data_IF_585684573404
#
_entry.id   IF_585684573404
#
_cell.length_a   1.000
_cell.length_b   1.000
_cell.length_c   1.000
_cell.angle_alpha   90.00
_cell.angle_beta   90.00
_cell.angle_gamma   90.00
#
_symmetry.space_group_name_H-M   'P 1'
#
loop_
_entity.id
_entity.type
_entity.pdbx_description
1 polymer ?
#
# COMPACT_ATOMS: atom_id res chain seq x y z
N UNK A 1 40.90 1.19 -36.07
CA UNK A 1 40.94 -0.25 -35.80
C UNK A 1 39.57 -0.92 -34.77
N UNK A 2 38.89 -1.54 -34.95
CA UNK A 2 37.65 -2.11 -35.24
C UNK A 2 37.36 -1.83 -33.12
N UNK A 3 36.29 -2.26 -32.53
CA UNK A 3 35.67 -2.82 -31.67
C UNK A 3 34.25 -2.58 -31.82
N UNK A 4 33.87 -3.66 -31.94
CA UNK A 4 32.62 -4.46 -31.82
C UNK A 4 31.61 -4.13 -30.75
N UNK A 5 30.44 -3.22 -30.97
CA UNK A 5 29.35 -3.59 -29.81
C UNK A 5 28.48 -4.65 -30.55
N UNK A 6 28.47 -5.53 -29.31
CA UNK A 6 27.50 -6.82 -29.37
C UNK A 6 26.11 -6.77 -29.71
N UNK A 7 25.22 -7.19 -30.75
CA UNK A 7 23.83 -6.90 -30.93
C UNK A 7 23.07 -8.12 -30.29
N UNK A 8 22.19 -8.03 -29.17
CA UNK A 8 21.20 -8.88 -28.96
C UNK A 8 20.09 -8.11 -28.88
N UNK A 9 18.62 -8.71 -29.62
CA UNK A 9 16.99 -8.06 -30.16
C UNK A 9 16.45 -8.60 -28.73
N UNK A 10 16.12 -7.20 -28.59
CA UNK A 10 14.74 -7.11 -27.41
C UNK A 10 13.68 -7.16 -28.09
N UNK A 11 12.65 -8.32 -27.89
CA UNK A 11 11.33 -8.45 -28.60
C UNK A 11 10.02 -7.61 -27.95
N UNK A 12 9.26 -7.28 -28.74
CA UNK A 12 8.03 -6.78 -28.43
C UNK A 12 7.24 -7.34 -27.79
N UNK A 13 6.41 -7.26 -26.68
CA UNK A 13 5.74 -8.11 -25.58
C UNK A 13 4.12 -7.40 -26.61
N UNK A 14 3.89 -7.33 -27.33
CA UNK A 14 2.59 -7.35 -27.97
C UNK A 14 2.06 -7.84 -28.99
N UNK A 15 3.46 -7.74 -29.86
CA UNK A 15 3.45 -8.75 -31.21
C UNK A 15 3.90 -9.55 -31.91
N UNK A 16 5.68 -9.93 -31.00
CA UNK A 16 6.28 -10.94 -30.95
C UNK A 16 7.06 -10.88 -31.84
N UNK A 17 7.30 -10.12 -32.99
CA UNK A 17 8.31 -9.42 -34.17
C UNK A 17 9.88 -9.17 -33.23
N UNK A 18 10.73 -9.28 -33.96
CA UNK A 18 12.00 -8.48 -33.96
C UNK A 18 12.38 -7.96 -35.10
N UNK A 19 13.01 -6.55 -34.91
CA UNK A 19 13.69 -5.69 -36.27
C UNK A 19 12.97 -4.30 -35.85
N UNK A 20 14.06 -3.30 -35.71
CA UNK A 20 13.26 -1.84 -35.74
C UNK A 20 12.15 -1.21 -35.84
N UNK A 21 12.68 -0.28 -35.25
CA UNK A 21 11.97 1.57 -34.74
C UNK A 21 12.32 1.74 -36.00
N UNK A 22 10.35 2.17 -36.55
CA UNK A 22 9.93 3.38 -37.27
C UNK A 22 9.00 3.76 -36.73
N UNK A 23 8.60 4.67 -36.24
CA UNK A 23 7.56 5.79 -36.64
C UNK A 23 6.79 5.39 -37.35
N UNK A 24 5.26 4.60 -36.86
CA UNK A 24 3.79 4.34 -37.38
C UNK A 24 3.13 3.40 -36.66
N UNK A 25 2.38 3.89 -35.81
CA UNK A 25 1.32 3.08 -35.54
C UNK A 25 0.11 3.95 -34.31
N UNK A 26 -0.32 5.09 -34.80
CA UNK A 26 -1.31 6.22 -34.21
C UNK A 26 -1.71 6.67 -35.16
N UNK A 27 -2.95 6.09 -35.64
CA UNK A 27 -4.55 6.65 -36.83
C UNK A 27 -4.21 5.78 -37.76
N UNK A 28 -5.25 4.82 -37.37
CA UNK A 28 -6.43 5.08 -38.46
C UNK A 28 -7.83 3.86 -38.30
N UNK A 29 -8.69 4.51 -37.44
CA UNK A 29 -10.03 3.95 -37.93
C UNK A 29 -11.38 4.94 -37.78
N UNK A 30 -11.75 4.89 -39.20
CA UNK A 30 -12.82 5.62 -39.43
C UNK A 30 -13.63 4.89 -40.62
N UNK A 31 -14.57 4.18 -40.51
CA UNK A 31 -15.44 4.08 -41.56
C UNK A 31 -16.69 4.52 -41.24
N UNK A 32 -17.45 5.72 -41.70
CA UNK A 32 -19.09 5.54 -42.34
C UNK A 32 -19.35 5.42 -43.67
N UNK A 33 -20.46 4.76 -43.98
CA UNK A 33 -20.24 4.75 -45.36
C UNK A 33 -20.68 3.45 -46.41
N UNK A 34 -21.35 2.64 -46.19
CA UNK A 34 -22.76 2.43 -47.02
C UNK A 34 -21.88 1.53 -48.49
N UNK A 35 -22.28 0.50 -49.32
CA UNK A 35 -24.20 -0.44 -50.03
C UNK A 35 -23.65 -1.26 -50.68
N UNK A 36 -24.44 -2.22 -50.70
CA UNK A 36 -24.84 -2.99 -51.58
C UNK A 36 -24.06 -4.40 -51.66
N UNK A 37 -24.63 -5.54 -51.47
CA UNK A 37 -25.27 -6.86 -52.35
C UNK A 37 -25.85 -8.10 -51.40
N UNK A 38 -27.33 -7.96 -51.09
CA UNK A 38 -28.00 -9.17 -51.04
C UNK A 38 -27.31 -10.87 -50.81
N UNK A 39 -27.57 -11.53 -50.19
CA UNK A 39 -28.15 -12.68 -50.26
C UNK A 39 -28.90 -13.40 -49.07
N UNK A 40 -30.03 -13.50 -48.97
CA UNK A 40 -31.27 -13.61 -48.09
C UNK A 40 -30.80 -15.18 -47.23
N UNK A 41 -30.90 -15.20 -46.30
CA UNK A 41 -30.82 -16.68 -45.61
C UNK A 41 -31.48 -16.08 -43.92
N UNK A 42 -32.48 -16.68 -44.11
CA UNK A 42 -33.09 -16.91 -42.54
C UNK A 42 -32.91 -17.58 -41.69
N UNK A 43 -32.28 -16.50 -40.55
CA UNK A 43 -32.58 -17.76 -39.17
C UNK A 43 -32.73 -16.53 -37.89
N UNK A 44 -33.73 -17.59 -37.41
CA UNK A 44 -34.62 -16.87 -36.07
C UNK A 44 -33.44 -16.30 -35.45
N UNK A 45 -33.55 -15.23 -34.98
CA UNK A 45 -33.12 -14.72 -33.64
C UNK A 45 -34.02 -14.83 -32.63
N UNK A 46 -33.32 -15.77 -32.35
CA UNK A 46 -34.09 -15.71 -30.29
C UNK A 46 -33.31 -14.47 -29.62
N UNK A 47 -34.34 -13.72 -29.73
CA UNK A 47 -34.41 -12.94 -27.88
C UNK A 47 -34.19 -12.97 -27.11
N UNK A 48 -32.83 -13.49 -26.61
CA UNK A 48 -32.68 -13.43 -25.20
C UNK A 48 -32.20 -11.74 -24.63
N UNK A 49 -32.92 -11.17 -23.93
CA UNK A 49 -33.12 -10.14 -23.05
C UNK A 49 -31.94 -10.51 -22.48
N UNK A 50 -30.37 -9.41 -22.88
CA UNK A 50 -29.27 -9.35 -22.10
C UNK A 50 -29.99 -8.84 -20.96
N UNK A 51 -30.08 -9.51 -19.88
CA UNK A 51 -29.79 -8.97 -18.32
C UNK A 51 -28.56 -7.98 -18.19
N UNK A 52 -29.32 -6.66 -18.29
CA UNK A 52 -28.17 -5.86 -17.71
C UNK A 52 -27.89 -6.15 -16.50
N UNK A 53 -26.95 -7.16 -16.52
CA UNK A 53 -26.31 -6.73 -15.19
C UNK A 53 -26.04 -5.30 -14.78
N UNK A 54 -27.05 -4.57 -13.68
CA UNK A 54 -26.92 -3.27 -13.33
C UNK A 54 -25.67 -3.52 -12.45
N UNK A 55 -24.32 -3.45 -12.47
CA UNK A 55 -23.23 -3.29 -11.64
C UNK A 55 -23.14 -2.15 -10.70
N UNK A 56 -23.42 -2.83 -9.29
CA UNK A 56 -23.68 -1.92 -8.46
C UNK A 56 -22.00 -1.48 -8.32
N UNK A 57 -22.03 -0.45 -7.31
CA UNK A 57 -21.34 0.67 -7.93
C UNK A 57 -19.35 -0.71 -6.73
N UNK A 58 -18.67 -0.27 -7.58
CA UNK A 58 -17.16 -1.13 -7.57
C UNK A 58 -16.68 -0.32 -6.18
N UNK A 59 -16.75 -1.01 -5.11
CA UNK A 59 -16.25 -0.05 -3.85
C UNK A 59 -14.36 -0.82 -3.78
N UNK A 60 -14.17 0.37 -3.75
CA UNK A 60 -12.86 -0.32 -3.26
C UNK A 60 -11.80 -0.11 -1.82
N UNK A 61 -11.75 -0.82 -1.27
CA UNK A 61 -10.66 -0.67 0.22
C UNK A 61 -9.32 -0.29 0.09
N UNK A 62 -8.68 0.39 0.27
CA UNK A 62 -7.29 0.43 0.48
C UNK A 62 -6.85 0.47 2.23
N UNK A 63 -6.06 -0.35 2.24
CA UNK A 63 -5.54 -0.08 3.73
C UNK A 63 -4.06 -0.01 3.92
N UNK A 64 -3.79 1.02 4.44
CA UNK A 64 -2.36 1.37 4.90
C UNK A 64 -1.13 0.53 5.60
N UNK A 65 0.03 -0.24 5.28
CA UNK A 65 0.75 -1.57 5.36
C UNK A 65 0.57 -0.69 7.55
N UNK A 66 0.89 0.54 7.95
CA UNK A 66 0.64 0.48 8.92
C UNK A 66 -0.31 0.16 10.12
N UNK A 67 -1.82 -0.02 9.64
CA UNK A 67 -2.89 -0.22 9.67
C UNK A 67 -2.79 -1.76 9.90
N UNK A 68 -2.15 -2.90 9.22
CA UNK A 68 -1.98 -3.81 9.02
C UNK A 68 -1.30 -4.69 10.28
N UNK A 69 -0.27 -3.74 10.99
CA UNK A 69 0.63 -4.35 12.28
C UNK A 69 0.29 -3.42 13.79
N UNK A 70 0.08 -4.10 14.61
CA UNK A 70 0.47 -3.25 15.97
C UNK A 70 2.14 -2.98 16.22
N UNK A 71 2.32 -1.71 15.74
CA UNK A 71 3.65 -1.51 16.45
C UNK A 71 3.85 -0.95 17.72
N UNK A 72 3.23 -0.52 18.25
CA UNK A 72 2.95 -0.08 19.43
C UNK A 72 2.63 -1.13 20.73
N UNK A 73 2.00 -2.42 20.32
CA UNK A 73 1.96 -3.53 21.61
C UNK A 73 2.96 -4.04 22.22
N UNK A 74 3.03 -3.94 23.49
CA UNK A 74 4.25 -4.44 24.88
C UNK A 74 4.90 -5.24 24.23
N UNK A 75 3.90 -6.48 23.27
CA UNK A 75 4.55 -8.08 22.96
C UNK A 75 5.76 -7.20 21.81
N UNK A 76 5.47 -6.75 20.95
CA UNK A 76 6.00 -6.06 19.49
C UNK A 76 7.17 -5.18 20.17
N UNK A 77 7.23 -4.32 21.42
CA UNK A 77 8.10 -3.57 21.52
C UNK A 77 9.13 -4.45 22.43
N UNK A 78 8.34 -5.25 23.10
CA UNK A 78 9.78 -6.06 24.16
C UNK A 78 10.65 -6.90 22.75
N UNK A 79 10.03 -7.47 22.23
CA UNK A 79 10.50 -8.25 21.01
C UNK A 79 11.60 -7.22 20.36
N UNK A 80 11.38 -6.41 19.96
CA UNK A 80 12.39 -5.25 19.42
C UNK A 80 13.47 -4.41 20.23
N UNK A 81 12.55 -4.25 21.38
CA UNK A 81 13.92 -3.54 22.58
C UNK A 81 14.69 -4.66 23.01
N UNK A 82 14.33 -6.10 23.03
CA UNK A 82 15.59 -7.44 23.18
C UNK A 82 16.56 -7.51 22.07
N UNK A 83 15.70 -7.33 20.91
CA UNK A 83 16.43 -7.52 19.60
C UNK A 83 17.85 -6.53 19.71
N UNK A 84 16.97 -4.98 19.36
CA UNK A 84 17.99 -3.66 19.68
C UNK A 84 19.09 -3.76 20.51
N UNK A 85 18.60 -4.52 22.14
CA UNK A 85 19.56 -4.09 23.10
C UNK A 85 20.45 -5.21 22.79
N UNK A 86 19.89 -6.34 22.08
CA UNK A 86 21.29 -7.40 21.67
C UNK A 86 22.21 -7.17 20.76
N UNK A 87 22.04 -6.47 19.34
CA UNK A 87 22.76 -6.30 18.44
C UNK A 87 23.07 -4.89 18.60
N UNK A 88 22.87 -3.83 19.25
CA UNK A 88 23.38 -2.94 18.91
C UNK A 88 23.74 -1.73 20.91
N UNK A 89 23.45 -2.92 21.47
CA UNK A 89 23.65 -1.96 22.99
C UNK A 89 22.34 -1.29 23.55
N UNK A 90 21.54 -0.91 22.87
CA UNK A 90 20.92 0.71 23.69
C UNK A 90 19.18 -0.03 23.46
N UNK A 91 18.63 0.82 24.05
CA UNK A 91 17.26 0.35 23.92
C UNK A 91 16.57 1.68 23.65
N UNK A 92 15.78 1.51 22.60
CA UNK A 92 14.78 3.07 22.63
C UNK A 92 13.38 2.41 22.97
N UNK A 93 12.97 3.06 24.19
CA UNK A 93 11.52 2.64 24.45
C UNK A 93 10.69 3.65 23.77
N UNK A 94 9.30 3.70 24.07
CA UNK A 94 8.15 3.80 23.34
C UNK A 94 7.88 5.18 23.00
N UNK A 95 8.38 5.91 23.97
CA UNK A 95 8.21 7.56 23.64
C UNK A 95 9.28 8.30 23.18
N UNK A 96 10.96 7.74 23.37
CA UNK A 96 12.04 8.17 22.89
C UNK A 96 11.60 7.60 21.35
N UNK A 97 11.10 6.40 21.10
CA UNK A 97 10.85 6.10 19.47
C UNK A 97 10.09 7.01 18.77
N UNK A 98 8.81 7.48 19.64
CA UNK A 98 8.13 8.42 18.90
C UNK A 98 8.73 9.73 18.44
N UNK A 99 9.51 10.30 19.40
CA UNK A 99 10.18 11.50 19.20
C UNK A 99 11.26 10.86 17.79
N UNK A 100 12.09 9.73 17.63
CA UNK A 100 12.79 9.82 16.50
C UNK A 100 12.06 9.26 15.42
N UNK A 101 10.98 9.12 15.48
CA UNK A 101 9.98 8.90 14.13
C UNK A 101 9.71 10.45 13.40
N UNK A 102 10.00 11.50 13.82
CA UNK A 102 9.96 12.51 13.57
C UNK A 102 11.14 13.09 12.30
N UNK A 103 12.29 11.99 12.46
CA UNK A 103 13.52 12.00 11.86
C UNK A 103 13.16 11.04 10.66
N UNK A 104 12.57 11.42 9.29
CA UNK A 104 12.64 10.60 8.35
C UNK A 104 13.80 9.83 8.08
N UNK A 105 13.49 8.21 8.01
CA UNK A 105 14.30 7.45 7.38
C UNK A 105 15.26 6.84 8.45
N UNK A 106 15.12 5.07 8.05
CA UNK A 106 16.14 4.60 9.82
C UNK A 106 17.00 5.07 9.73
N UNK A 107 17.97 5.12 9.35
CA UNK A 107 19.67 5.35 9.34
C UNK A 107 19.86 6.92 9.47
N UNK A 108 18.88 7.56 8.93
CA UNK A 108 18.85 8.99 9.61
C UNK A 108 18.38 9.55 11.06
N UNK A 109 17.36 8.14 11.41
CA UNK A 109 17.06 8.52 12.85
C UNK A 109 18.55 7.63 13.67
N UNK A 110 18.61 6.56 13.34
CA UNK A 110 20.03 6.05 14.28
C UNK A 110 21.67 6.90 14.15
N UNK A 111 21.75 7.47 12.77
CA UNK A 111 22.59 8.47 12.95
C UNK A 111 22.73 9.92 13.99
N UNK A 112 21.27 10.43 13.86
CA UNK A 112 21.18 11.71 14.36
C UNK A 112 20.71 11.22 16.24
N UNK A 113 20.34 9.87 16.27
CA UNK A 113 20.03 9.36 18.22
C UNK A 113 21.55 9.38 18.55
N UNK A 114 22.55 9.02 17.42
CA UNK A 114 24.04 8.59 17.92
C UNK A 114 24.79 9.82 18.48
N UNK A 115 24.87 10.79 17.41
CA UNK A 115 25.67 12.16 17.28
C UNK A 115 24.88 13.23 18.59
N UNK A 116 23.12 12.62 18.82
CA UNK A 116 23.15 13.29 20.46
C UNK A 116 23.54 12.43 21.87
N UNK A 117 23.60 11.53 21.69
CA UNK A 117 23.47 10.69 22.78
C UNK A 117 24.72 9.80 23.05
N UNK A 118 25.74 10.05 21.64
CA UNK A 118 26.80 9.66 21.89
C UNK A 118 26.96 8.24 21.33
N UNK A 119 28.30 7.64 20.13
CA UNK A 119 28.46 6.77 19.64
C UNK A 119 29.03 5.44 20.37
N UNK A 120 28.01 4.38 19.69
CA UNK A 120 28.48 3.23 20.81
C UNK A 120 30.39 3.05 20.62
N UNK A 121 30.51 2.34 21.66
CA UNK A 121 32.19 2.38 21.54
C UNK A 121 32.76 1.05 20.51
N UNK A 122 31.92 1.19 20.05
CA UNK A 122 32.58 -0.29 18.70
C UNK A 122 32.05 0.29 17.67
N UNK A 123 31.65 1.60 17.39
CA UNK A 123 31.39 2.36 16.06
C UNK A 123 32.70 3.13 15.49
N UNK A 124 33.04 3.05 14.44
CA UNK A 124 34.31 3.44 13.68
C UNK A 124 34.22 5.38 13.69
N UNK A 125 35.68 5.94 14.13
CA UNK A 125 35.46 6.95 14.43
C UNK A 125 35.25 8.21 13.22
N UNK A 126 35.73 7.65 11.94
CA UNK A 126 35.36 8.68 10.65
C UNK A 126 34.27 8.45 10.21
N UNK A 127 33.57 9.75 9.52
CA UNK A 127 32.25 9.58 9.17
C UNK A 127 32.12 8.84 7.99
N UNK A 128 32.42 8.26 7.17
CA UNK A 128 32.91 7.44 6.05
C UNK A 128 32.15 6.25 6.89
N UNK A 129 33.20 5.48 7.73
CA UNK A 129 32.94 4.57 8.25
C UNK A 129 31.65 3.98 9.45
N UNK A 130 31.59 5.37 9.83
CA UNK A 130 30.14 5.53 10.38
C UNK A 130 28.86 5.76 9.40
N UNK A 131 29.15 5.95 8.06
CA UNK A 131 27.75 5.56 7.52
C UNK A 131 27.46 4.25 7.45
N UNK A 132 28.64 3.48 6.59
CA UNK A 132 28.84 1.88 6.71
C UNK A 132 28.10 1.50 7.70
N UNK A 133 28.74 1.65 9.06
CA UNK A 133 28.38 0.98 9.98
C UNK A 133 26.75 1.35 10.51
N UNK A 134 26.10 2.68 9.93
CA UNK A 134 25.07 2.64 10.12
C UNK A 134 23.55 1.68 8.93
N UNK A 135 24.72 2.11 8.09
CA UNK A 135 23.93 0.89 7.13
C UNK A 135 24.16 -0.32 6.76
N UNK A 136 24.96 -1.03 7.90
CA UNK A 136 24.81 -2.36 8.51
C UNK A 136 23.71 -2.82 9.21
N UNK A 137 24.03 -2.06 10.54
CA UNK A 137 22.99 -1.64 11.52
C UNK A 137 21.35 -2.00 10.78
N UNK A 138 20.75 -0.88 9.99
CA UNK A 138 19.63 -0.71 9.03
C UNK A 138 19.17 -2.18 8.14
N UNK A 139 20.17 -2.70 7.71
CA UNK A 139 20.28 -3.65 6.73
C UNK A 139 20.26 -4.67 8.28
N UNK A 140 20.71 -5.20 9.62
CA UNK A 140 20.45 -6.17 10.35
C UNK A 140 19.18 -6.01 11.04
N UNK A 141 18.83 -4.58 11.48
CA UNK A 141 17.37 -4.06 12.20
C UNK A 141 16.37 -4.57 10.65
N UNK A 142 16.72 -4.40 9.42
CA UNK A 142 15.65 -4.90 8.54
C UNK A 142 15.56 -6.41 8.55
N UNK A 143 16.39 -7.44 8.41
CA UNK A 143 16.68 -9.04 8.36
C UNK A 143 15.87 -8.99 9.67
N UNK A 144 16.20 -8.86 10.64
CA UNK A 144 15.02 -9.46 12.02
C UNK A 144 14.16 -8.78 12.06
N UNK A 145 13.38 -7.82 11.39
CA UNK A 145 12.40 -7.54 11.07
C UNK A 145 11.22 -8.11 10.04
N UNK A 146 12.09 -8.68 8.95
CA UNK A 146 11.34 -9.89 8.18
C UNK A 146 10.91 -10.60 8.91
N UNK A 147 12.24 -11.27 10.08
CA UNK A 147 12.00 -12.99 10.80
C UNK A 147 10.87 -12.34 11.87
N UNK A 148 10.49 -11.82 12.29
CA UNK A 148 9.50 -11.50 12.95
C UNK A 148 7.93 -11.73 12.43
N UNK A 149 8.21 -10.82 10.91
CA UNK A 149 7.01 -10.91 10.22
C UNK A 149 6.95 -12.79 9.63
N UNK A 150 7.75 -12.95 9.22
CA UNK A 150 8.12 -14.94 8.65
C UNK A 150 7.69 -15.90 9.71
N UNK A 151 7.68 -15.44 11.24
CA UNK A 151 7.20 -16.20 12.25
C UNK A 151 6.22 -15.98 12.66
N UNK A 152 5.78 -14.89 12.25
CA UNK A 152 4.13 -14.47 12.77
C UNK A 152 4.04 -13.83 14.08
N UNK A 153 5.29 -13.39 14.57
CA UNK A 153 5.24 -12.33 15.76
C UNK A 153 5.03 -11.31 15.88
N UNK A 154 4.30 -10.57 14.69
CA UNK A 154 3.42 -9.20 15.00
C UNK A 154 2.13 -9.24 14.85
N UNK A 155 1.46 -8.81 15.57
CA UNK A 155 -0.07 -9.14 15.58
C UNK A 155 -0.56 -8.18 14.68
N UNK A 156 -1.93 -8.61 14.35
CA UNK A 156 -2.59 -7.48 13.16
C UNK A 156 -3.34 -6.66 14.43
N UNK A 157 -3.56 -5.62 14.07
CA UNK A 157 -4.28 -4.41 14.22
C UNK A 157 -5.98 -4.92 14.41
N UNK A 158 -6.31 -5.04 15.38
CA UNK A 158 -7.91 -5.58 15.55
C UNK A 158 -8.52 -5.04 14.85
N UNK A 159 -9.84 -5.99 13.90
CA UNK A 159 -10.65 -5.59 13.17
C UNK A 159 -9.91 -5.80 11.54
N UNK A 160 -8.71 -5.90 11.35
CA UNK A 160 -8.36 -5.48 9.97
C UNK A 160 -8.41 -6.83 9.24
N UNK A 161 -7.91 -8.16 9.86
CA UNK A 161 -8.41 -9.44 9.27
C UNK A 161 -9.82 -9.30 8.61
N UNK A 162 -11.07 -9.10 9.96
CA UNK A 162 -12.18 -9.44 9.87
C UNK A 162 -12.87 -8.43 8.86
N UNK A 163 -12.59 -7.07 8.81
CA UNK A 163 -12.96 -5.73 7.36
C UNK A 163 -12.47 -6.14 6.23
N UNK A 164 -11.53 -7.20 5.67
CA UNK A 164 -10.68 -7.41 4.57
C UNK A 164 -11.55 -8.80 4.22
N UNK A 165 -12.14 -9.61 5.29
CA UNK A 165 -12.86 -10.81 4.77
C UNK A 165 -14.63 -10.35 4.30
N UNK A 166 -14.87 -9.10 5.31
CA UNK A 166 -16.14 -9.03 4.83
C UNK A 166 -15.97 -8.10 3.36
N UNK A 167 -15.00 -7.19 3.51
CA UNK A 167 -14.62 -6.82 1.67
C UNK A 167 -14.45 -7.53 0.70
N UNK A 168 -13.02 -9.07 0.98
CA UNK A 168 -13.22 -9.90 -0.28
C UNK A 168 -14.63 -11.01 -0.11
N UNK A 169 -15.31 -11.03 1.13
CA UNK A 169 -16.96 -11.99 0.99
C UNK A 169 -17.55 -10.95 -0.14
N UNK A 170 -18.19 -9.66 -0.04
CA UNK A 170 -19.20 -8.94 -0.88
C UNK A 170 -18.00 -8.47 -2.49
N UNK A 171 -16.87 -9.45 -2.76
CA UNK A 171 -16.74 -8.67 -3.76
C UNK A 171 -15.82 -7.24 -3.83
N UNK A 172 -16.05 -6.64 -3.14
CA UNK A 172 -15.23 -5.58 -2.85
C UNK A 172 -13.58 -5.59 -3.20
N UNK A 173 -12.85 -5.01 -3.94
CA UNK A 173 -11.55 -4.99 -4.57
C UNK A 173 -10.69 -4.07 -3.16
N UNK A 174 -9.57 -5.21 -3.03
CA UNK A 174 -8.72 -4.58 -1.43
C UNK A 174 -7.67 -4.16 -2.18
N UNK A 175 -6.94 -3.39 -1.98
CA UNK A 175 -5.38 -2.91 -1.80
C UNK A 175 -4.74 -2.67 -0.81
N UNK A 176 -3.52 -2.69 -0.88
CA UNK A 176 -2.45 -2.48 0.30
C UNK A 176 -1.58 -0.76 -0.71
N UNK A 177 -1.70 0.12 0.25
CA UNK A 177 -1.13 1.16 -0.47
C UNK A 177 0.15 1.69 0.74
N UNK A 178 1.21 1.67 0.88
CA UNK A 178 2.32 2.03 1.72
C UNK A 178 3.56 2.70 0.53
N UNK A 179 3.96 3.72 1.97
CA UNK A 179 5.55 4.70 1.28
C UNK A 179 6.13 3.82 1.69
N UNK A 180 6.22 2.39 2.58
CA UNK A 180 7.54 1.16 2.85
C UNK A 180 7.99 0.52 1.52
N UNK A 181 8.88 0.01 1.81
CA UNK A 181 9.52 -1.18 0.60
C UNK A 181 8.49 -2.18 0.02
N UNK A 182 8.51 -2.56 -0.82
CA UNK A 182 7.38 -3.80 -1.30
C UNK A 182 7.48 -4.96 -0.46
N UNK A 183 9.14 -5.54 -0.76
CA UNK A 183 9.46 -6.55 0.14
C UNK A 183 8.77 -6.79 1.86
N UNK A 184 8.60 -5.69 2.20
CA UNK A 184 8.49 -5.94 3.90
C UNK A 184 6.11 -6.16 3.35
N UNK A 185 6.19 -5.08 2.79
CA UNK A 185 4.32 -4.94 2.82
C UNK A 185 4.11 -6.47 2.38
N UNK A 186 4.66 -7.11 1.32
CA UNK A 186 4.15 -8.30 0.69
C UNK A 186 4.55 -9.40 1.63
N UNK A 187 5.70 -9.31 2.61
CA UNK A 187 6.19 -10.41 3.46
C UNK A 187 4.73 -10.10 4.87
N UNK A 188 4.24 -9.31 4.92
CA UNK A 188 3.20 -8.61 6.04
C UNK A 188 1.74 -9.57 5.23
N UNK A 189 1.66 -8.62 4.20
CA UNK A 189 0.13 -9.60 3.48
C UNK A 189 0.39 -10.96 3.54
N UNK A 190 1.20 -11.90 2.86
CA UNK A 190 1.47 -13.13 2.74
C UNK A 190 1.60 -13.97 4.08
N UNK A 191 1.98 -13.76 5.08
CA UNK A 191 2.55 -14.11 6.45
C UNK A 191 1.93 -14.13 7.51
N UNK A 192 1.36 -12.35 7.64
CA UNK A 192 0.15 -12.22 8.80
C UNK A 192 -1.38 -12.20 8.22
N UNK A 193 -1.64 -12.10 6.90
CA UNK A 193 -2.76 -12.05 6.58
C UNK A 193 -3.19 -13.55 6.30
N UNK A 194 -2.02 -14.09 5.59
CA UNK A 194 -2.61 -15.45 4.96
C UNK A 194 -2.46 -15.54 3.48
N UNK A 195 -2.08 -16.43 2.81
CA UNK A 195 -1.86 -16.64 1.09
C UNK A 195 -3.25 -16.65 0.42
N UNK A 196 -4.19 -17.22 1.08
CA UNK A 196 -5.46 -17.13 0.66
C UNK A 196 -6.01 -15.37 0.02
N UNK A 197 -5.79 -14.38 1.48
CA UNK A 197 -6.11 -12.99 0.98
C UNK A 197 -5.45 -12.38 0.38
N UNK A 198 -4.17 -12.82 0.63
CA UNK A 198 -2.79 -12.14 -0.40
C UNK A 198 -2.98 -12.10 -1.72
N UNK A 199 -3.45 -13.48 -2.22
CA UNK A 199 -3.53 -13.35 -3.91
C UNK A 199 -4.77 -12.71 -4.48
N UNK A 200 -5.64 -12.17 -3.42
CA UNK A 200 -7.02 -11.11 -3.48
C UNK A 200 -6.71 -9.96 -3.33
N UNK A 201 -5.44 -9.28 -2.63
CA UNK A 201 -5.04 -8.06 -2.14
C UNK A 201 -3.78 -7.46 -2.93
N UNK A 202 -4.21 -6.67 -3.75
CA UNK A 202 -3.15 -5.56 -4.62
C UNK A 202 -2.35 -4.81 -4.16
N UNK A 203 -1.11 -5.40 -4.39
CA UNK A 203 0.28 -4.29 -3.32
C UNK A 203 0.59 -3.51 -3.94
N UNK A 204 0.41 -1.78 -3.62
CA UNK A 204 1.12 -0.46 -4.01
C UNK A 204 2.29 -0.52 -3.19
N UNK A 205 3.41 -0.20 -3.04
CA UNK A 205 4.56 0.16 -2.01
C UNK A 205 5.71 0.71 -2.61
N UNK A 206 6.11 1.12 -2.10
CA UNK A 206 7.31 2.40 -1.89
C UNK A 206 7.89 2.88 -3.24
N UNK A 207 8.53 2.57 -3.71
CA UNK A 207 8.98 3.70 -5.27
C UNK A 207 7.77 3.79 -6.37
N UNK A 208 6.69 2.67 -6.55
CA UNK A 208 5.76 2.37 -7.29
C UNK A 208 5.44 3.76 -7.85
N UNK A 209 5.67 4.85 -7.16
CA UNK A 209 5.41 6.06 -7.37
C UNK A 209 6.30 7.29 -7.16
N UNK A 210 6.52 8.52 -7.71
CA UNK A 210 7.90 8.59 -7.85
C UNK A 210 7.63 10.08 -6.43
N UNK A 211 6.62 10.50 -6.12
CA UNK A 211 6.16 10.84 -5.08
C UNK A 211 5.27 10.37 -4.21
N UNK A 212 5.97 10.80 -2.82
CA UNK A 212 5.08 9.49 -1.38
C UNK A 212 4.56 10.74 -0.97
N UNK A 213 3.17 9.74 0.12
CA UNK A 213 2.55 10.42 0.72
C UNK A 213 3.05 11.77 1.49
N UNK A 214 2.37 12.95 1.03
CA UNK A 214 1.26 13.29 1.33
C UNK A 214 0.51 13.21 -0.70
N UNK A 215 1.55 13.16 -1.49
CA UNK A 215 1.05 13.14 -2.90
C UNK A 215 -0.44 12.19 -3.18
N UNK A 216 -1.04 12.23 -3.64
CA UNK A 216 -2.00 11.47 -3.86
C UNK A 216 -1.35 10.24 -4.81
N UNK A 217 -0.41 10.42 -5.38
CA UNK A 217 -0.15 9.32 -6.72
C UNK A 217 -0.44 7.59 -6.47
N UNK A 218 0.19 7.40 -5.11
CA UNK A 218 -0.21 5.99 -4.85
C UNK A 218 -1.76 5.59 -4.69
N UNK A 219 -2.63 6.16 -4.05
CA UNK A 219 -3.93 5.63 -4.07
C UNK A 219 -4.41 6.54 -5.27
N UNK A 220 -4.22 7.30 -6.34
CA UNK A 220 -4.72 7.21 -7.87
C UNK A 220 -4.42 6.24 -8.67
N UNK A 221 -3.00 5.13 -8.34
CA UNK A 221 -2.38 4.32 -8.66
C UNK A 221 -3.35 3.17 -8.38
N UNK A 222 -3.37 3.31 -7.61
CA UNK A 222 -4.47 1.56 -6.47
C UNK A 222 -5.65 1.63 -7.46
N UNK A 223 -6.29 3.09 -7.55
CA UNK A 223 -8.26 3.13 -8.01
C UNK A 223 -7.85 2.49 -9.50
N UNK A 224 -6.88 3.25 -10.75
CA UNK A 224 -6.51 3.19 -11.67
C UNK A 224 -5.94 1.45 -12.29
N UNK A 225 -5.44 1.21 -11.61
CA UNK A 225 -4.72 -0.31 -11.72
C UNK A 225 -5.93 -1.05 -11.47
N UNK A 226 -6.98 -0.86 -10.29
CA UNK A 226 -8.02 -1.42 -10.14
C UNK A 226 -9.39 -1.44 -10.32
N UNK A 227 -9.43 -0.25 -11.58
CA UNK A 227 -10.19 0.22 -12.57
C UNK A 227 -11.79 0.82 -11.74
N UNK A 228 -11.76 1.62 -10.52
CA UNK A 228 -12.30 1.92 -10.10
C UNK A 228 -12.45 3.52 -9.80
N UNK A 229 -13.71 4.08 -9.21
CA UNK A 229 -13.36 5.36 -9.10
C UNK A 229 -13.45 5.93 -7.86
N UNK A 230 -12.37 6.83 -7.84
CA UNK A 230 -12.02 7.37 -6.22
C UNK A 230 -13.25 7.57 -5.91
N UNK A 231 -13.74 8.01 -6.15
CA UNK A 231 -14.97 8.74 -5.44
C UNK A 231 -15.58 7.40 -4.85
N UNK A 232 -16.10 6.08 -5.33
CA UNK A 232 -16.29 4.80 -4.46
C UNK A 232 -15.08 4.08 -3.50
N UNK A 233 -14.33 4.95 -3.50
CA UNK A 233 -13.41 4.42 -2.51
C UNK A 233 -13.14 4.99 -1.26
N UNK A 234 -12.76 4.03 -0.40
CA UNK A 234 -12.78 4.30 1.21
C UNK A 234 -11.41 4.02 1.44
N UNK A 235 -10.41 5.04 1.86
CA UNK A 235 -9.15 4.54 2.66
C UNK A 235 -9.24 4.61 4.03
N UNK A 236 -8.70 3.23 4.96
CA UNK A 236 -8.26 3.06 5.95
C UNK A 236 -6.97 3.70 6.49
N UNK A 237 -6.67 4.91 7.21
CA UNK A 237 -5.00 5.28 7.47
C UNK A 237 -4.72 5.32 8.74
N UNK A 238 -3.61 5.39 9.62
CA UNK A 238 -3.54 6.25 10.87
C UNK A 238 -2.90 7.42 11.07
N UNK A 239 -2.28 7.74 9.38
CA UNK A 239 -1.25 9.40 9.31
C UNK A 239 -2.17 10.45 8.92
N UNK A 240 -1.84 11.59 9.50
CA UNK A 240 -2.38 13.06 8.82
C UNK A 240 -1.45 12.70 7.07
N UNK A 241 -0.45 12.63 7.19
CA UNK A 241 0.15 12.39 5.95
C UNK A 241 -0.65 11.13 4.87
N UNK A 242 -0.80 10.50 5.46
CA UNK A 242 -1.40 9.26 4.72
C UNK A 242 -2.99 9.89 4.45
N UNK A 243 -3.79 10.38 5.09
CA UNK A 243 -5.23 11.16 5.12
C UNK A 243 -5.24 12.38 4.51
N UNK A 244 -4.23 13.27 4.02
CA UNK A 244 -4.16 14.10 3.39
C UNK A 244 -3.72 13.79 1.63
N UNK A 245 -2.87 12.78 1.24
CA UNK A 245 -2.84 11.92 0.40
C UNK A 245 -4.21 10.98 -0.07
N UNK A 246 -5.04 10.47 0.72
CA UNK A 246 -6.39 10.08 0.52
C UNK A 246 -7.41 11.10 0.13
N UNK A 247 -7.40 12.29 0.76
CA UNK A 247 -8.51 13.55 0.26
C UNK A 247 -7.93 14.07 -0.64
N UNK A 248 -6.64 13.95 -1.11
CA UNK A 248 -6.22 14.80 -2.38
C UNK A 248 -6.23 13.71 -3.44
N UNK A 249 -6.35 12.48 -3.72
CA UNK A 249 -6.84 11.65 -4.48
C UNK A 249 -8.33 11.36 -4.86
N UNK A 250 -9.06 12.19 -3.92
CA UNK A 250 -11.04 12.40 -3.94
C UNK A 250 -11.53 11.28 -3.40
N UNK A 251 -10.57 10.25 -2.57
CA UNK A 251 -11.17 9.52 -1.70
C UNK A 251 -11.76 9.94 -0.01
N UNK A 252 -12.71 8.61 0.55
CA UNK A 252 -13.17 9.07 1.56
C UNK A 252 -12.01 8.35 2.43
N UNK A 253 -11.90 8.89 3.72
CA UNK A 253 -10.66 8.69 4.50
C UNK A 253 -11.56 8.21 5.90
N UNK A 254 -11.24 6.92 6.85
CA UNK A 254 -11.43 6.37 7.89
C UNK A 254 -10.29 6.52 8.65
N UNK A 255 -9.66 7.17 9.35
CA UNK A 255 -8.37 7.35 10.57
C UNK A 255 -8.63 6.51 11.42
N UNK A 256 -7.78 5.46 11.58
CA UNK A 256 -7.69 4.71 13.34
C UNK A 256 -6.58 5.05 13.67
N UNK A 257 -6.36 5.76 14.49
CA UNK A 257 -5.04 6.41 15.35
C UNK A 257 -3.87 4.94 15.43
N UNK A 258 -3.06 5.36 15.55
CA UNK A 258 -2.08 4.41 15.66
C UNK A 258 -1.66 5.18 16.54
N UNK A 259 -0.67 4.31 17.20
CA UNK A 259 0.30 4.48 18.70
C UNK A 259 0.93 6.02 18.66
N UNK A 260 1.86 6.07 17.28
CA UNK A 260 2.37 7.15 17.28
C UNK A 260 1.68 8.38 17.01
N UNK A 261 0.65 8.76 16.27
CA UNK A 261 -0.08 9.55 15.10
C UNK A 261 -1.41 9.52 16.27
N UNK A 262 -1.44 9.35 17.22
CA UNK A 262 -3.08 9.62 18.34
C UNK A 262 -2.90 10.82 18.54
N UNK A 263 -2.16 11.85 18.53
CA UNK A 263 -2.24 13.33 18.63
C UNK A 263 -1.98 14.19 17.44
N UNK A 264 -2.04 13.50 16.24
CA UNK A 264 -1.88 14.32 15.12
C UNK A 264 -3.49 14.94 14.43
N UNK A 265 -3.75 16.11 13.96
CA UNK A 265 -4.76 16.84 13.60
C UNK A 265 -5.91 15.90 12.54
N UNK A 266 -6.26 15.28 12.67
CA UNK A 266 -7.64 14.38 11.77
C UNK A 266 -8.82 15.20 11.63
N UNK A 267 -8.40 16.58 11.21
CA UNK A 267 -10.31 17.51 11.08
C UNK A 267 -10.96 16.99 9.89
N UNK A 268 -9.84 16.63 8.92
CA UNK A 268 -10.14 16.52 7.27
C UNK A 268 -10.77 15.45 6.77
N UNK A 269 -10.66 13.99 8.38
CA UNK A 269 -10.98 12.59 8.42
C UNK A 269 -12.15 12.44 7.93
N UNK A 270 -12.82 11.43 7.05
CA UNK A 270 -14.21 11.69 7.26
C UNK A 270 -14.98 10.71 8.53
N UNK A 271 -14.12 9.94 9.33
CA UNK A 271 -14.52 9.31 10.43
C UNK A 271 -12.87 8.92 10.84
N UNK A 272 -13.24 8.97 12.76
CA UNK A 272 -12.14 8.49 13.12
C UNK A 272 -12.06 7.53 14.38
N UNK A 273 -11.23 6.89 14.77
CA UNK A 273 -11.90 5.98 15.52
C UNK A 273 -9.89 5.61 15.97
N UNK A 274 -10.17 4.55 17.11
CA UNK A 274 -8.66 3.95 18.14
C UNK A 274 -8.36 3.02 17.17
N UNK A 275 -9.62 2.18 16.50
CA UNK A 275 -8.96 0.79 15.80
C UNK A 275 -10.50 -0.07 15.21
N UNK A 276 -10.17 -0.92 14.12
CA UNK A 276 -11.28 -1.21 13.47
C UNK A 276 -12.32 -2.22 14.51
N UNK A 277 -11.31 -2.85 15.30
CA UNK A 277 -12.08 -3.52 16.26
C UNK A 277 -12.74 -4.92 15.58
N UNK A 278 -12.85 -6.07 16.87
CA UNK A 278 -13.27 -7.31 16.37
C UNK A 278 -14.47 -7.03 17.47
N UNK A 279 -15.43 -8.09 17.41
CA UNK A 279 -16.86 -8.28 18.21
C UNK A 279 -16.15 -9.20 19.41
N UNK A 280 -16.60 -8.70 20.85
CA UNK A 280 -17.70 -7.63 20.94
C UNK A 280 -17.67 -6.26 20.88
N UNK A 281 -16.65 -5.45 20.34
CA UNK A 281 -16.12 -4.38 20.55
C UNK A 281 -15.68 -3.95 19.06
N UNK A 282 -16.81 -3.57 18.33
CA UNK A 282 -16.38 -3.33 16.46
C UNK A 282 -16.70 -1.99 16.54
N UNK A 283 -15.44 -1.22 16.04
CA UNK A 283 -15.77 0.47 16.41
C UNK A 283 -16.48 0.38 14.28
N UNK A 284 -15.94 -0.22 13.63
CA UNK A 284 -17.03 0.17 12.05
C UNK A 284 -16.95 -0.92 11.62
N UNK A 285 -17.55 -2.06 10.49
CA UNK A 285 -17.55 -2.78 9.65
C UNK A 285 -17.76 -1.89 8.09
N UNK A 286 -17.87 -3.06 6.97
CA UNK A 286 -18.10 -3.30 5.33
C UNK A 286 -19.16 -1.85 5.51
N UNK A 287 -20.18 -2.05 6.20
CA UNK A 287 -21.35 -1.34 5.73
C UNK A 287 -21.33 0.23 6.23
N UNK A 288 -20.56 0.18 7.37
CA UNK A 288 -19.86 1.80 7.62
C UNK A 288 -19.74 2.32 6.57
N UNK A 289 -18.58 1.92 5.95
CA UNK A 289 -17.86 2.11 4.89
C UNK A 289 -18.82 2.33 3.89
N UNK A 290 -19.30 1.38 3.47
CA UNK A 290 -20.33 1.92 2.21
C UNK A 290 -21.26 3.28 2.37
N UNK A 291 -22.15 3.31 3.53
CA UNK A 291 -22.99 4.90 4.36
C UNK A 291 -22.12 5.84 3.95
N UNK A 292 -20.33 5.56 4.34
CA UNK A 292 -19.76 7.15 4.00
C UNK A 292 -19.64 7.05 2.84
N UNK A 293 -19.98 6.77 1.57
CA UNK A 293 -19.81 7.01 0.71
C UNK A 293 -21.16 7.68 -0.54
N UNK A 294 -22.69 7.20 0.61
CA UNK A 294 -23.95 7.49 0.51
C UNK A 294 -23.63 8.73 0.60
N UNK A 295 -23.41 9.30 1.51
CA UNK A 295 -24.03 10.88 2.58
C UNK A 295 -23.69 12.13 1.16
N UNK A 296 -23.22 11.96 0.52
CA UNK A 296 -22.63 12.53 -1.14
C UNK A 296 -23.44 13.42 -1.74
N UNK A 297 -25.00 12.54 -1.62
CA UNK A 297 -25.84 12.76 -2.23
C UNK A 297 -26.91 14.12 -1.16
N UNK A 298 -26.19 15.85 -1.44
CA UNK A 298 -27.64 16.06 -0.93
C UNK A 298 -27.88 16.99 -2.26
N UNK A 299 -28.95 16.81 -2.36
CA UNK A 299 -29.43 17.66 -3.77
C UNK A 299 -29.04 19.03 -3.99
#
# INVERSE_FOLDING_TARGET
MKRSASNTPTRCFRCGKEGHMSYDCLEKFNPQNNDRRSTRSSAKVNNMAAETVQEGPEIMMTVSCTLVIETKSLKTNRLRRALIKKELGVSWDVELYGELLKIGGGKERMTAYFNQTGWPAKAPKTDEQRKEFIASLHKRKTELFMALIEKKLLPLRPGVQRLIDEALGKAVKVAVCSTSNEKAVSAIVSYLLGPDRAERITIFAGDVVPRKKPDPAIYILAATTLGVDPQSCVVVEDSTIGLAAAKAAGMKCIVTKSGYTAEEDFETADAVFDCIGDPPEVRFDLDFCANLLQKQYVS
#
